data_IF_019486083366
#
_entry.id   IF_019486083366
#
_cell.length_a   1.000
_cell.length_b   1.000
_cell.length_c   1.000
_cell.angle_alpha   90.00
_cell.angle_beta   90.00
_cell.angle_gamma   90.00
#
_symmetry.space_group_name_H-M   'P 1'
#
loop_
_entity.id
_entity.type
_entity.pdbx_description
1 polymer ?
#
# COMPACT_ATOMS: atom_id res chain seq x y z
N UNK A 1 -16.45 -4.63 -0.86
CA UNK A 1 -15.85 -3.38 0.01
C UNK A 1 -15.92 -2.42 -1.34
N UNK A 2 -16.74 -1.97 -2.00
CA UNK A 2 -16.60 -1.29 -2.90
C UNK A 2 -16.52 0.31 -2.77
N UNK A 3 -15.49 0.62 -2.10
CA UNK A 3 -15.46 2.70 -1.92
C UNK A 3 -14.77 2.63 -2.71
N UNK A 4 -15.44 4.40 -2.95
CA UNK A 4 -14.31 5.08 -4.08
C UNK A 4 -13.78 5.96 -3.66
N UNK A 5 -12.64 5.33 -2.89
CA UNK A 5 -11.65 6.39 -2.57
C UNK A 5 -11.33 7.55 -3.05
N UNK A 6 -11.42 7.95 -4.43
CA UNK A 6 -11.37 8.98 -5.44
C UNK A 6 -12.56 9.89 -5.31
N UNK A 7 -13.89 9.89 -4.82
CA UNK A 7 -14.81 10.71 -4.40
C UNK A 7 -14.77 11.27 -3.06
N UNK A 8 -14.11 10.44 -2.35
CA UNK A 8 -13.52 11.06 -0.49
C UNK A 8 -12.97 12.43 -0.32
N UNK A 9 -11.67 11.82 -1.09
CA UNK A 9 -10.49 12.62 -1.23
C UNK A 9 -10.67 14.06 -2.09
N UNK A 10 -11.98 14.14 -2.95
CA UNK A 10 -11.96 15.55 -3.15
C UNK A 10 -12.64 16.47 -2.15
N UNK A 11 -13.17 15.74 -1.08
CA UNK A 11 -14.03 16.76 -0.02
C UNK A 11 -13.05 17.14 1.14
N UNK A 12 -11.74 16.67 1.38
CA UNK A 12 -11.20 17.56 2.65
C UNK A 12 -10.79 16.10 3.55
N UNK A 13 -11.43 14.91 3.36
CA UNK A 13 -11.78 13.89 4.34
C UNK A 13 -10.83 13.11 4.23
N UNK A 14 -10.25 11.88 5.04
CA UNK A 14 -9.59 11.20 4.54
C UNK A 14 -10.12 9.35 4.46
N UNK A 15 -9.55 9.10 3.08
CA UNK A 15 -9.98 7.62 3.34
C UNK A 15 -10.26 6.76 4.19
N UNK A 16 -10.96 5.93 4.37
CA UNK A 16 -10.41 4.47 5.14
C UNK A 16 -9.09 4.19 4.78
N UNK A 17 -9.00 4.04 3.73
CA UNK A 17 -7.49 3.57 3.53
C UNK A 17 -6.30 4.15 3.81
N UNK A 18 -6.38 5.65 4.00
CA UNK A 18 -5.40 6.10 4.67
C UNK A 18 -5.59 6.17 6.14
N UNK A 19 -6.36 6.40 6.86
CA UNK A 19 -6.68 5.50 8.07
C UNK A 19 -6.11 4.14 8.69
N UNK A 20 -6.37 3.21 7.89
CA UNK A 20 -5.74 1.86 7.69
C UNK A 20 -4.28 2.08 7.67
N UNK A 21 -3.69 2.71 6.47
CA UNK A 21 -2.22 2.95 6.04
C UNK A 21 -1.75 3.75 7.30
N UNK A 22 -2.57 4.54 7.93
CA UNK A 22 -1.90 5.35 9.30
C UNK A 22 -1.23 4.52 10.21
N UNK A 23 -3.05 3.60 10.52
CA UNK A 23 -2.55 2.54 11.52
C UNK A 23 -1.67 1.74 11.68
N UNK A 24 -1.41 1.41 10.52
CA UNK A 24 -0.42 -0.03 10.49
C UNK A 24 1.17 0.95 10.97
N UNK A 25 1.03 2.26 9.73
CA UNK A 25 2.62 3.00 10.35
C UNK A 25 2.93 3.00 11.76
N UNK A 26 1.86 3.36 12.15
CA UNK A 26 1.93 3.69 14.16
C UNK A 26 2.09 2.84 14.95
N UNK A 27 1.67 1.45 13.84
CA UNK A 27 1.71 0.39 14.88
C UNK A 27 2.80 -0.78 14.70
N UNK A 28 3.85 0.09 14.27
CA UNK A 28 5.18 -0.45 14.13
C UNK A 28 5.36 -1.76 12.69
N UNK A 29 4.28 -1.99 11.93
CA UNK A 29 4.73 -2.43 10.74
C UNK A 29 5.44 -2.18 9.88
N UNK A 30 6.21 -2.91 8.99
CA UNK A 30 7.02 -2.33 7.98
C UNK A 30 6.48 -2.47 6.65
N UNK A 31 5.22 -2.85 6.47
CA UNK A 31 4.95 -2.53 5.50
C UNK A 31 3.67 -3.17 5.42
N UNK A 32 2.91 -3.02 3.93
CA UNK A 32 1.23 -3.40 3.40
C UNK A 32 1.35 -4.13 2.11
N UNK A 33 0.66 -4.91 1.95
CA UNK A 33 0.11 -5.63 0.70
C UNK A 33 -1.61 -5.26 0.53
N UNK A 34 -1.91 -4.65 -0.59
CA UNK A 34 -2.75 -4.07 -0.70
C UNK A 34 -3.15 -4.30 -2.05
N UNK A 35 -5.12 -4.57 -2.40
CA UNK A 35 -5.01 -4.77 -3.93
C UNK A 35 -4.73 -3.43 -4.63
N UNK A 36 -5.05 -4.37 -6.07
CA UNK A 36 -4.14 -3.02 -7.03
C UNK A 36 -5.66 -2.48 -7.37
N UNK A 37 -5.69 -0.98 -7.36
CA UNK A 37 -6.52 -0.19 -8.00
C UNK A 37 -6.50 -0.54 -9.48
N UNK A 38 -5.92 -0.67 -9.89
CA UNK A 38 -5.62 -0.70 -11.43
C UNK A 38 -6.25 -1.85 -12.15
N UNK A 39 -5.61 -3.17 -11.64
CA UNK A 39 -6.55 -4.30 -12.24
C UNK A 39 -6.91 -4.88 -10.58
N UNK A 40 -8.05 -4.39 -10.47
CA UNK A 40 -9.02 -5.44 -9.45
C UNK A 40 -9.33 -6.46 -10.14
N UNK A 41 -9.42 -7.33 -8.96
CA UNK A 41 -10.12 -8.70 -9.03
C UNK A 41 -10.86 -9.35 -7.99
N UNK A 42 -11.80 -10.21 -8.49
CA UNK A 42 -12.63 -10.78 -6.88
C UNK A 42 -11.67 -12.24 -6.60
N UNK A 43 -11.27 -12.05 -5.23
CA UNK A 43 -10.07 -13.54 -5.17
C UNK A 43 -8.94 -12.97 -5.25
N UNK A 44 -8.37 -13.89 -5.53
CA UNK A 44 -6.46 -14.27 -5.36
C UNK A 44 -5.91 -13.77 -6.79
N UNK A 45 -6.86 -13.14 -7.95
CA UNK A 45 -6.19 -13.60 -9.26
C UNK A 45 -5.91 -11.73 -9.58
N UNK A 46 -5.78 -10.95 -8.29
CA UNK A 46 -6.14 -9.55 -9.04
C UNK A 46 -4.53 -9.08 -8.51
N UNK A 47 -3.87 -7.95 -9.65
CA UNK A 47 -2.84 -6.95 -9.16
C UNK A 47 -2.44 -6.79 -7.47
N UNK A 48 -2.02 -6.95 -6.91
CA UNK A 48 -1.02 -6.13 -5.86
C UNK A 48 -0.55 -4.74 -5.62
N UNK A 49 -0.13 -4.20 -4.92
CA UNK A 49 0.47 -3.19 -4.59
C UNK A 49 1.37 -3.43 -3.28
N UNK A 50 2.37 -3.01 -3.27
CA UNK A 50 3.48 -3.25 -1.99
C UNK A 50 3.76 -1.60 -1.55
N UNK A 51 2.92 -1.37 -0.21
CA UNK A 51 3.32 -0.10 0.82
C UNK A 51 4.02 -0.36 1.95
N UNK A 52 5.52 0.08 1.54
CA UNK A 52 6.55 -0.05 2.35
C UNK A 52 7.27 1.55 3.28
N UNK A 53 7.22 0.96 4.61
CA UNK A 53 7.29 2.17 5.30
C UNK A 53 8.65 1.97 6.10
N UNK A 54 9.69 2.51 5.41
CA UNK A 54 11.01 2.56 5.60
C UNK A 54 11.72 2.56 7.04
N UNK A 55 10.71 3.92 7.63
CA UNK A 55 11.24 4.60 8.81
C UNK A 55 11.13 3.12 10.18
N UNK A 56 10.14 2.29 9.67
CA UNK A 56 9.58 1.06 10.40
C UNK A 56 10.49 -0.32 10.84
N UNK A 57 11.15 -0.52 9.49
CA UNK A 57 12.24 -1.72 9.11
C UNK A 57 12.71 -2.30 10.27
N UNK A 58 12.93 -3.46 10.64
CA UNK A 58 13.59 -4.16 11.48
C UNK A 58 14.76 -4.20 11.40
N UNK A 59 16.35 -4.25 11.86
CA UNK A 59 17.55 -4.43 11.58
C UNK A 59 17.68 -5.50 10.76
N UNK A 60 17.08 -6.63 10.80
CA UNK A 60 16.79 -7.69 9.84
C UNK A 60 16.39 -7.85 8.78
N UNK A 61 15.68 -6.57 8.05
CA UNK A 61 14.50 -6.52 6.81
C UNK A 61 15.60 -5.33 6.28
N UNK A 62 14.87 -5.28 4.89
CA UNK A 62 16.00 -4.55 3.61
C UNK A 62 15.10 -4.70 2.67
N UNK A 63 15.44 -3.20 1.79
CA UNK A 63 14.91 -3.47 0.58
C UNK A 63 15.83 -3.35 -0.33
N UNK A 64 15.67 -3.90 -1.05
CA UNK A 64 16.49 -3.85 -2.42
C UNK A 64 15.94 -3.72 -3.99
N UNK A 65 16.43 -2.96 -4.77
CA UNK A 65 16.28 -2.82 -6.22
C UNK A 65 17.08 -3.87 -7.00
N UNK A 66 16.33 -5.24 -7.06
CA UNK A 66 16.74 -6.26 -7.99
C UNK A 66 16.47 -5.68 -9.56
N UNK A 67 18.08 -5.84 -10.15
CA UNK A 67 18.48 -5.64 -11.95
C UNK A 67 17.38 -4.05 -11.83
N UNK A 68 17.90 -3.09 -11.46
CA UNK A 68 17.25 -2.05 -11.26
C UNK A 68 17.85 -1.00 -12.64
N UNK A 69 18.69 -1.59 -13.38
CA UNK A 69 18.98 -1.01 -14.80
C UNK A 69 17.95 -1.82 -15.87
N UNK A 70 17.00 -2.65 -15.53
CA UNK A 70 15.74 -3.19 -16.72
C UNK A 70 14.76 -2.70 -15.99
N UNK A 71 14.45 -1.19 -15.32
CA UNK A 71 13.24 -0.46 -14.94
C UNK A 71 13.43 0.55 -16.47
N UNK A 72 12.20 0.76 -16.65
CA UNK A 72 12.09 1.53 -18.23
C UNK A 72 12.50 3.15 -18.11
#
# INVERSE_FOLDING_TARGET
MDEDWRSIQSGGEESWTQAIGRGCYVGGFEGLIVPSARNPSSGNDGGKNIVIFPENLSNGSKIEILAADQLP
#
